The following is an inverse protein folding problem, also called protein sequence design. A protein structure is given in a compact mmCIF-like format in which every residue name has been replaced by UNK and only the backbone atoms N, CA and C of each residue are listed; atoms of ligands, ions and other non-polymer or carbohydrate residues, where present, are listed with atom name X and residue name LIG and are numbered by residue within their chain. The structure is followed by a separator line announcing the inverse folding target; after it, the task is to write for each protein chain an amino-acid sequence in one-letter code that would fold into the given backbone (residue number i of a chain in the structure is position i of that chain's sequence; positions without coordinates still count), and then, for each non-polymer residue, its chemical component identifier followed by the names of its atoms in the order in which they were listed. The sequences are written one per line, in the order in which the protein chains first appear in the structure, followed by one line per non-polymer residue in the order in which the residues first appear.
data_IF_873564243398
#
_entry.id   IF_873564243398
#
_cell.length_a   1.000
_cell.length_b   1.000
_cell.length_c   1.000
_cell.angle_alpha   90.00
_cell.angle_beta   90.00
_cell.angle_gamma   90.00
#
_symmetry.space_group_name_H-M   'P 1'
#
loop_
_entity.id
_entity.type
_entity.pdbx_description
1 polymer ?
#
# COMPACT_ATOMS: atom_id res chain seq x y z
N UNK A 1 -12.20 -14.53 -14.50
CA UNK A 1 -11.20 -14.85 -13.78
C UNK A 1 -10.24 -13.94 -14.60
N UNK A 2 -10.46 -13.43 -15.57
CA UNK A 2 -9.36 -11.88 -16.68
C UNK A 2 -9.95 -10.52 -15.58
N UNK A 3 -11.61 -10.93 -15.52
CA UNK A 3 -11.91 -9.83 -14.65
C UNK A 3 -11.35 -9.21 -13.72
N UNK A 4 -11.11 -10.22 -13.01
CA UNK A 4 -10.73 -10.28 -11.45
C UNK A 4 -9.08 -9.56 -11.43
N UNK A 5 -8.48 -10.21 -12.61
CA UNK A 5 -7.05 -9.51 -12.21
C UNK A 5 -7.17 -8.24 -12.93
N UNK A 6 -7.57 -7.82 -13.98
CA UNK A 6 -7.87 -6.05 -14.04
C UNK A 6 -8.35 -5.52 -12.61
N UNK A 7 -9.22 -6.02 -12.06
CA UNK A 7 -9.56 -5.36 -10.81
C UNK A 7 -8.36 -5.41 -9.40
N UNK A 8 -7.86 -6.44 -9.33
CA UNK A 8 -6.60 -6.29 -8.58
C UNK A 8 -5.93 -5.73 -9.12
N UNK A 9 -5.12 -5.48 -10.19
CA UNK A 9 -4.25 -4.88 -10.76
C UNK A 9 -4.17 -3.24 -10.29
N UNK A 10 -4.97 -2.54 -10.24
CA UNK A 10 -5.18 -1.22 -9.16
C UNK A 10 -5.01 -0.89 -8.10
N UNK A 11 -5.26 -2.19 -7.14
CA UNK A 11 -5.23 -2.76 -5.50
C UNK A 11 -3.53 -2.46 -5.60
N UNK A 12 -3.07 -3.49 -6.15
CA UNK A 12 -1.21 -3.92 -6.49
C UNK A 12 -1.09 -2.40 -6.85
N UNK A 13 -1.32 -1.65 -7.56
CA UNK A 13 -0.43 -0.24 -7.87
C UNK A 13 -0.63 0.92 -7.08
N UNK A 14 -1.76 1.13 -5.93
CA UNK A 14 -1.80 1.08 -4.89
C UNK A 14 -0.87 1.21 -3.94
N UNK A 15 -1.04 -0.05 -3.59
CA UNK A 15 -0.21 -0.83 -2.81
C UNK A 15 0.94 -0.75 -3.05
N UNK A 16 1.66 -0.45 -4.04
CA UNK A 16 2.90 -0.10 -4.87
C UNK A 16 3.40 1.45 -4.33
N UNK A 17 2.76 2.38 -5.14
CA UNK A 17 3.05 3.70 -4.59
C UNK A 17 2.57 3.96 -3.46
N UNK A 18 1.82 3.68 -2.39
CA UNK A 18 1.18 4.33 -0.69
C UNK A 18 2.71 3.42 -0.30
N UNK A 19 3.10 2.32 -0.26
CA UNK A 19 4.05 1.54 0.30
C UNK A 19 5.76 2.91 -0.02
N UNK A 20 6.01 3.23 -1.60
CA UNK A 20 6.86 4.18 -1.89
C UNK A 20 6.78 5.51 -1.17
N UNK A 21 5.58 6.09 -0.99
CA UNK A 21 5.79 7.01 -0.36
C UNK A 21 5.53 7.14 1.39
N UNK A 22 5.36 6.27 1.68
CA UNK A 22 5.51 5.76 3.35
C UNK A 22 6.78 5.44 3.54
N UNK A 23 7.15 4.83 2.50
CA UNK A 23 8.87 4.27 3.17
C UNK A 23 9.85 5.85 3.03
N UNK A 24 9.66 6.49 1.54
CA UNK A 24 10.54 7.86 2.05
C UNK A 24 10.21 8.73 3.23
N UNK A 25 9.12 8.87 3.57
CA UNK A 25 8.65 9.11 5.05
C UNK A 25 9.26 9.25 6.07
N UNK A 26 9.34 7.62 6.34
CA UNK A 26 10.42 6.85 7.22
C UNK A 26 11.26 6.87 7.29
N UNK A 27 12.19 6.45 5.90
CA UNK A 27 13.74 6.26 5.85
C UNK A 27 14.41 7.33 5.28
N UNK A 28 13.97 8.68 4.49
CA UNK A 28 14.06 9.74 3.81
C UNK A 28 15.32 10.30 4.25
N UNK A 29 14.85 10.85 5.84
CA UNK A 29 16.42 11.42 6.64
C UNK A 29 17.23 10.39 6.93
N UNK A 30 16.93 9.58 7.77
CA UNK A 30 17.95 8.15 7.73
C UNK A 30 19.09 7.62 6.70
N UNK A 31 18.35 7.66 5.25
CA UNK A 31 19.42 7.35 3.91
C UNK A 31 19.70 8.57 3.67
N UNK A 32 19.05 10.14 3.38
CA UNK A 32 19.77 10.66 3.25
C UNK A 32 20.51 11.52 3.61
N UNK A 33 21.01 11.57 5.21
CA UNK A 33 21.95 11.51 5.97
C UNK A 33 23.45 10.25 5.65
N UNK A 34 22.74 9.58 5.46
CA UNK A 34 23.81 8.02 5.05
C UNK A 34 24.06 7.59 6.67
N UNK A 35 22.87 7.20 7.24
CA UNK A 35 23.05 7.06 8.62
C UNK A 35 22.61 5.62 8.50
N UNK A 36 22.08 5.10 7.35
CA UNK A 36 21.30 3.52 6.90
C UNK A 36 21.57 3.58 5.70
N UNK A 37 21.89 2.37 5.00
CA UNK A 37 22.28 2.18 3.56
C UNK A 37 20.92 2.08 2.80
N UNK A 38 20.08 2.84 2.13
CA UNK A 38 19.17 2.63 1.02
C UNK A 38 18.66 0.64 1.18
N UNK A 39 19.31 -0.35 0.50
CA UNK A 39 19.36 -1.75 0.57
C UNK A 39 18.54 -1.64 2.22
N UNK A 40 19.15 -1.40 2.96
CA UNK A 40 19.05 -2.06 4.51
C UNK A 40 17.76 -1.96 4.74
N UNK A 41 17.30 -0.09 4.63
CA UNK A 41 16.48 0.50 4.80
C UNK A 41 15.00 -0.20 4.17
N UNK A 42 15.40 -0.74 2.89
CA UNK A 42 14.16 -1.37 2.02
C UNK A 42 13.93 -2.64 2.43
N UNK A 43 14.79 -3.05 3.16
CA UNK A 43 14.73 -4.20 3.26
C UNK A 43 13.94 -4.94 4.92
N UNK A 44 14.15 -3.70 6.08
CA UNK A 44 13.92 -3.77 7.01
C UNK A 44 12.28 -3.18 6.60
N UNK A 45 12.01 -2.00 5.98
CA UNK A 45 10.86 -1.46 6.13
C UNK A 45 9.72 -2.78 5.01
N UNK A 46 10.30 -3.51 4.10
CA UNK A 46 9.33 -3.90 3.46
C UNK A 46 8.72 -5.71 4.81
N UNK A 47 9.72 -5.94 5.31
CA UNK A 47 9.31 -6.82 6.47
C UNK A 47 8.40 -6.13 7.45
N UNK A 48 8.40 -5.28 7.84
CA UNK A 48 7.70 -4.52 8.96
C UNK A 48 6.38 -4.13 8.40
N UNK A 49 6.27 -3.60 7.23
CA UNK A 49 5.38 -3.20 6.60
C UNK A 49 3.97 -4.43 6.05
N UNK A 50 5.15 -5.54 5.65
CA UNK A 50 4.00 -7.16 5.63
C UNK A 50 3.55 -7.50 6.85
N UNK A 51 4.36 -7.37 7.89
CA UNK A 51 4.14 -7.88 9.16
C UNK A 51 2.58 -6.94 9.85
N UNK A 52 2.56 -5.48 9.61
CA UNK A 52 1.72 -4.78 10.44
C UNK A 52 0.32 -4.82 9.45
N UNK A 53 0.50 -5.15 8.29
CA UNK A 53 -0.49 -5.82 7.09
C UNK A 53 -1.40 -6.59 7.59
N UNK A 54 -0.85 -8.15 7.97
CA UNK A 54 -1.19 -8.86 8.28
C UNK A 54 -1.83 -8.85 9.82
N UNK A 55 -1.18 -8.14 10.81
CA UNK A 55 -1.40 -8.42 12.51
C UNK A 55 -2.49 -7.63 12.40
N UNK A 56 -2.98 -5.95 11.85
CA UNK A 56 -3.21 -5.07 12.46
C UNK A 56 -4.35 -4.82 10.90
N UNK A 57 -4.13 -5.09 9.77
CA UNK A 57 -4.73 -4.72 8.70
C UNK A 57 -5.94 -4.86 8.61
N UNK A 58 -6.81 -5.63 9.66
CA UNK A 58 -8.15 -6.38 9.18
C UNK A 58 -9.13 -5.09 9.84
N UNK A 59 -8.60 -4.45 11.03
CA UNK A 59 -9.26 -3.54 11.22
C UNK A 59 -9.39 -2.34 10.13
N UNK A 60 -8.26 -2.20 9.91
CA UNK A 60 -8.57 -0.56 8.91
C UNK A 60 -9.09 -1.20 7.80
N UNK A 61 -9.23 -2.34 7.01
CA UNK A 61 -9.84 -2.88 5.92
C UNK A 61 -11.30 -2.94 6.10
N UNK A 62 -11.70 -3.40 7.26
CA UNK A 62 -13.08 -3.72 7.51
C UNK A 62 -14.32 -1.80 7.49
N UNK A 63 -13.19 -1.40 8.52
CA UNK A 63 -13.81 0.37 8.36
C UNK A 63 -13.31 1.16 7.07
N UNK A 64 -12.77 0.54 6.40
CA UNK A 64 -12.38 1.31 5.13
C UNK A 64 -13.59 0.67 3.71
N UNK A 65 -13.59 -0.77 4.35
CA UNK A 65 -14.99 -1.57 3.80
C UNK A 65 -15.91 -1.03 3.58
N UNK A 66 -16.80 -0.51 4.78
CA UNK A 66 -17.54 0.36 5.62
C UNK A 66 -17.87 1.67 4.95
N UNK A 67 -17.00 2.39 4.75
CA UNK A 67 -16.62 3.84 4.68
C UNK A 67 -16.86 3.99 3.05
N UNK A 68 -15.99 3.07 2.45
CA UNK A 68 -15.72 3.74 0.79
C UNK A 68 -16.52 2.00 0.44
N UNK A 69 -18.04 2.04 0.80
CA UNK A 69 -19.11 1.06 -0.05
C UNK A 69 -19.29 1.59 -1.48
N UNK A 70 -18.47 1.35 -2.41
CA UNK A 70 -18.52 1.66 -3.35
C UNK A 70 -19.19 0.80 -4.25
N UNK A 71 -20.48 0.87 -4.49
CA UNK A 71 -21.69 -0.27 -4.63
C UNK A 71 -21.12 -1.68 -6.16
N UNK A 72 -20.18 -0.56 -7.30
CA UNK A 72 -19.89 -1.17 -8.34
C UNK A 72 -18.23 -1.30 -8.58
N UNK A 73 -17.95 -2.76 -8.71
CA UNK A 73 -16.84 -3.12 -8.78
C UNK A 73 -15.75 -2.20 -9.80
N UNK A 74 -16.58 -1.61 -11.08
CA UNK A 74 -15.59 -0.31 -11.70
C UNK A 74 -15.57 0.61 -10.84
N UNK A 75 -16.21 0.63 -10.18
CA UNK A 75 -16.17 2.38 -9.25
C UNK A 75 -14.94 2.06 -8.16
N UNK A 76 -14.58 1.01 -7.20
CA UNK A 76 -14.08 0.15 -6.58
C UNK A 76 -12.09 0.42 -7.45
N UNK A 77 -12.57 -0.05 -8.33
CA UNK A 77 -10.78 0.04 -9.29
C UNK A 77 -10.64 1.21 -9.50
N UNK A 78 -11.79 2.27 -10.08
CA UNK A 78 -10.93 4.17 -10.22
C UNK A 78 -10.70 4.36 -9.23
N UNK A 79 -11.14 4.20 -8.14
CA UNK A 79 -11.09 5.02 -7.03
C UNK A 79 -9.39 4.66 -6.43
N UNK A 80 -9.22 2.60 -6.29
CA UNK A 80 -7.86 2.34 -5.95
C UNK A 80 -6.36 3.27 -7.26
N UNK A 81 -6.83 3.02 -8.27
CA UNK A 81 -6.17 3.56 -9.31
C UNK A 81 -5.95 4.90 -9.63
N UNK A 82 -6.37 6.15 -8.86
CA UNK A 82 -7.28 7.08 -8.60
C UNK A 82 -6.37 7.56 -7.69
N UNK A 83 -6.27 6.87 -6.87
CA UNK A 83 -5.72 6.92 -5.47
C UNK A 83 -4.16 6.49 -5.25
N UNK A 84 -3.34 5.50 -6.07
CA UNK A 84 -2.28 5.02 -6.14
C UNK A 84 -1.48 6.26 -6.76
#
# INVERSE_FOLDING_TARGET
MLATLLFLSSGLFLGWSLGANDAANVWGTAVGTNMVKFKSAAIVCSIFVILGAIISGSGASHTLGKLGTISTLPGAFTVALAAA
#
